data_IF_395726413317
#
_entry.id   IF_395726413317
#
_cell.length_a   1.000
_cell.length_b   1.000
_cell.length_c   1.000
_cell.angle_alpha   90.00
_cell.angle_beta   90.00
_cell.angle_gamma   90.00
#
_symmetry.space_group_name_H-M   'P 1'
#
loop_
_entity.id
_entity.type
_entity.pdbx_description
1 polymer ?
2 non-polymer ?
3 non-polymer ?
4 non-polymer ?
5 water ?
#
# COMPACT_ATOMS: atom_id res chain seq x y z
N UNK A 2 30.77 14.87 -0.42
CA UNK A 2 30.82 15.06 1.00
C UNK A 2 29.39 15.34 1.50
N UNK A 3 29.06 14.94 2.74
CA UNK A 3 27.70 15.13 3.24
C UNK A 3 27.40 16.63 3.37
N UNK A 4 26.22 17.06 2.95
CA UNK A 4 25.93 18.49 2.86
C UNK A 4 25.73 19.10 4.22
N UNK A 5 25.31 18.29 5.19
CA UNK A 5 25.03 18.81 6.52
C UNK A 5 26.29 18.91 7.43
N UNK A 6 27.24 17.96 7.30
CA UNK A 6 28.31 17.84 8.29
C UNK A 6 29.66 17.81 7.58
N UNK A 7 29.65 17.39 6.32
CA UNK A 7 30.89 17.43 5.56
C UNK A 7 31.75 16.18 5.67
N UNK A 8 31.28 15.19 6.42
CA UNK A 8 31.92 13.87 6.47
C UNK A 8 31.47 13.03 5.30
N UNK A 9 31.91 11.77 5.25
CA UNK A 9 31.63 10.85 4.13
C UNK A 9 30.14 10.77 3.84
N UNK A 10 29.77 10.91 2.57
CA UNK A 10 28.37 10.72 2.16
C UNK A 10 28.09 9.23 1.99
N UNK A 11 26.96 8.77 2.49
CA UNK A 11 26.58 7.37 2.34
C UNK A 11 25.45 7.22 1.30
N UNK A 12 24.68 8.28 1.08
CA UNK A 12 23.64 8.26 0.07
C UNK A 12 23.76 9.45 -0.89
N UNK A 13 23.77 9.19 -2.20
CA UNK A 13 23.65 10.30 -3.13
C UNK A 13 22.32 10.32 -3.88
N UNK A 14 21.71 11.49 -3.91
CA UNK A 14 20.46 11.72 -4.62
C UNK A 14 20.68 12.70 -5.78
N UNK A 15 21.02 12.17 -6.95
CA UNK A 15 21.29 13.02 -8.11
C UNK A 15 20.05 13.83 -8.46
N UNK A 16 18.88 13.21 -8.29
CA UNK A 16 17.57 13.85 -8.44
C UNK A 16 17.47 15.20 -7.76
N UNK A 17 18.25 15.38 -6.70
CA UNK A 17 18.07 16.49 -5.79
C UNK A 17 19.43 17.17 -5.64
N UNK A 18 20.42 16.56 -6.31
CA UNK A 18 21.81 16.96 -6.20
C UNK A 18 22.15 17.10 -4.73
N UNK A 19 21.98 16.02 -3.97
CA UNK A 19 22.12 16.08 -2.53
C UNK A 19 22.81 14.82 -2.05
N UNK A 20 23.73 14.99 -1.09
CA UNK A 20 24.48 13.87 -0.51
C UNK A 20 24.49 13.99 1.00
N UNK A 21 24.27 12.87 1.68
CA UNK A 21 24.14 12.87 3.12
C UNK A 21 24.84 11.65 3.69
N UNK A 22 25.36 11.79 4.91
CA UNK A 22 25.90 10.67 5.64
C UNK A 22 24.70 9.89 6.13
N UNK A 23 24.94 8.69 6.66
CA UNK A 23 23.86 7.89 7.18
C UNK A 23 22.95 8.70 8.12
N UNK A 24 23.51 9.21 9.22
CA UNK A 24 22.69 9.94 10.19
C UNK A 24 21.85 11.09 9.60
N UNK A 25 22.40 11.79 8.62
CA UNK A 25 21.71 12.97 8.15
C UNK A 25 20.77 12.60 7.00
N UNK A 26 21.08 11.53 6.26
CA UNK A 26 20.06 10.95 5.38
C UNK A 26 18.83 10.52 6.16
N UNK A 27 19.03 9.71 7.20
CA UNK A 27 17.91 9.30 8.06
C UNK A 27 17.14 10.50 8.60
N UNK A 28 17.86 11.57 8.94
CA UNK A 28 17.21 12.76 9.51
C UNK A 28 16.39 13.47 8.45
N UNK A 29 16.96 13.51 7.26
CA UNK A 29 16.33 14.20 6.15
C UNK A 29 15.04 13.48 5.72
N UNK A 30 15.16 12.16 5.51
CA UNK A 30 14.03 11.32 5.16
C UNK A 30 12.86 11.49 6.12
N UNK A 31 13.12 11.37 7.42
CA UNK A 31 12.06 11.59 8.40
C UNK A 31 11.49 12.99 8.29
N UNK A 32 12.36 13.99 8.18
CA UNK A 32 11.90 15.39 8.18
C UNK A 32 11.12 15.69 6.91
N UNK A 33 11.62 15.19 5.79
CA UNK A 33 10.90 15.30 4.51
C UNK A 33 9.50 14.63 4.56
N UNK A 34 9.36 13.60 5.38
CA UNK A 34 8.10 12.91 5.52
C UNK A 34 7.14 13.80 6.29
N UNK A 35 7.63 14.35 7.40
CA UNK A 35 6.82 15.26 8.22
C UNK A 35 6.42 16.49 7.40
N UNK A 36 7.28 16.86 6.44
CA UNK A 36 6.97 17.95 5.52
C UNK A 36 5.75 17.62 4.65
N UNK A 37 5.74 16.44 4.02
CA UNK A 37 4.63 16.03 3.18
C UNK A 37 3.33 15.99 3.98
N UNK A 38 3.44 15.48 5.20
CA UNK A 38 2.27 15.39 6.07
C UNK A 38 1.69 16.77 6.36
N UNK A 39 2.56 17.75 6.63
CA UNK A 39 2.10 19.10 6.94
C UNK A 39 1.65 19.89 5.71
N UNK A 40 2.42 19.82 4.64
CA UNK A 40 2.08 20.49 3.39
C UNK A 40 0.72 20.09 2.82
N UNK A 41 0.20 18.93 3.22
CA UNK A 41 -1.10 18.48 2.69
C UNK A 41 -2.05 18.05 3.79
N UNK A 42 -1.86 18.60 4.98
CA UNK A 42 -2.74 18.41 6.13
C UNK A 42 -3.18 16.94 6.28
N UNK A 43 -2.23 16.04 6.04
CA UNK A 43 -2.49 14.60 6.04
C UNK A 43 -2.93 14.08 7.41
N UNK A 44 -2.22 14.42 8.47
CA UNK A 44 -2.49 13.86 9.80
C UNK A 44 -2.47 14.88 10.93
N UNK A 45 -3.04 14.49 12.06
CA UNK A 45 -3.00 15.26 13.27
C UNK A 45 -1.96 14.66 14.21
N UNK A 46 -1.24 15.51 14.95
CA UNK A 46 -0.08 15.22 15.78
C UNK A 46 0.05 13.82 16.40
N UNK A 47 -0.96 13.37 17.12
CA UNK A 47 -0.90 12.01 17.64
C UNK A 47 -2.02 11.15 17.08
N UNK A 48 -2.57 11.53 15.93
CA UNK A 48 -3.76 10.90 15.36
C UNK A 48 -3.54 9.40 15.18
N UNK A 49 -4.59 8.63 15.45
CA UNK A 49 -4.57 7.22 15.10
C UNK A 49 -4.62 7.08 13.58
N UNK A 50 -3.81 6.16 13.05
CA UNK A 50 -3.73 5.96 11.61
C UNK A 50 -3.50 4.47 11.34
N UNK A 51 -4.21 3.99 10.33
CA UNK A 51 -4.14 2.59 9.98
C UNK A 51 -3.21 2.50 8.79
N UNK A 52 -2.13 1.76 8.97
CA UNK A 52 -1.10 1.67 7.96
C UNK A 52 -1.21 0.33 7.25
N UNK A 53 -1.46 0.35 5.96
CA UNK A 53 -1.45 -0.88 5.17
C UNK A 53 -0.02 -1.38 5.05
N UNK A 54 0.26 -2.50 5.74
CA UNK A 54 1.62 -3.05 5.85
C UNK A 54 1.74 -4.44 5.21
N UNK A 55 2.43 -4.52 4.08
CA UNK A 55 2.64 -5.78 3.37
C UNK A 55 3.79 -6.60 3.89
N UNK A 56 4.72 -5.94 4.58
CA UNK A 56 6.00 -6.54 4.93
C UNK A 56 7.11 -6.13 3.95
N UNK A 57 6.76 -5.37 2.92
CA UNK A 57 7.74 -4.83 1.99
C UNK A 57 8.45 -3.59 2.53
N UNK A 58 9.41 -3.06 1.76
CA UNK A 58 10.28 -2.00 2.28
C UNK A 58 9.48 -0.71 2.51
N UNK A 59 8.65 -0.36 1.55
CA UNK A 59 7.89 0.88 1.63
C UNK A 59 6.97 0.93 2.85
N UNK A 60 6.18 -0.12 3.09
CA UNK A 60 5.20 -0.04 4.17
C UNK A 60 5.85 -0.22 5.55
N UNK A 61 6.90 -1.02 5.64
CA UNK A 61 7.63 -1.13 6.92
C UNK A 61 8.31 0.21 7.23
N UNK A 62 9.05 0.74 6.25
CA UNK A 62 9.66 2.06 6.38
C UNK A 62 8.63 3.12 6.81
N UNK A 63 7.50 3.18 6.12
CA UNK A 63 6.42 4.09 6.49
C UNK A 63 5.93 3.85 7.92
N UNK A 64 5.69 2.59 8.26
CA UNK A 64 5.25 2.27 9.62
C UNK A 64 6.29 2.79 10.60
N UNK A 65 7.56 2.58 10.27
CA UNK A 65 8.67 3.07 11.08
C UNK A 65 8.62 4.59 11.28
N UNK A 66 8.54 5.35 10.19
CA UNK A 66 8.56 6.81 10.30
C UNK A 66 7.35 7.34 11.08
N UNK A 67 6.12 7.00 10.66
CA UNK A 67 4.92 7.48 11.36
C UNK A 67 4.98 7.24 12.88
N UNK A 68 5.54 6.11 13.31
CA UNK A 68 5.79 5.89 14.74
C UNK A 68 6.73 6.94 15.29
N UNK A 69 7.88 7.07 14.62
CA UNK A 69 8.91 8.01 15.04
C UNK A 69 8.34 9.39 15.22
N UNK A 70 7.47 9.84 14.31
CA UNK A 70 6.81 11.15 14.43
C UNK A 70 5.68 11.17 15.47
N UNK A 71 5.55 10.08 16.23
CA UNK A 71 4.58 10.02 17.32
C UNK A 71 3.10 9.86 16.99
N UNK A 72 2.76 9.55 15.74
CA UNK A 72 1.39 9.16 15.41
C UNK A 72 1.07 7.80 16.00
N UNK A 73 -0.21 7.53 16.26
CA UNK A 73 -0.61 6.20 16.71
C UNK A 73 -0.82 5.30 15.49
N UNK A 74 0.25 4.64 15.06
CA UNK A 74 0.28 3.93 13.80
C UNK A 74 -0.02 2.44 14.00
N UNK A 75 -1.28 2.06 13.81
CA UNK A 75 -1.63 0.64 13.84
C UNK A 75 -1.50 0.05 12.44
N UNK A 76 -0.86 -1.11 12.35
CA UNK A 76 -0.70 -1.77 11.07
C UNK A 76 -1.86 -2.72 10.78
N UNK A 77 -2.17 -2.87 9.50
CA UNK A 77 -3.11 -3.86 9.03
C UNK A 77 -2.39 -4.74 8.01
N UNK A 78 -2.34 -6.05 8.23
CA UNK A 78 -1.79 -6.97 7.23
C UNK A 78 -2.89 -7.91 6.74
N UNK A 79 -2.88 -8.21 5.45
CA UNK A 79 -3.84 -9.11 4.88
C UNK A 79 -3.13 -10.33 4.35
N UNK A 80 -3.37 -11.46 5.00
CA UNK A 80 -2.84 -12.72 4.53
C UNK A 80 -3.65 -13.11 3.29
N UNK A 81 -3.08 -12.96 2.10
CA UNK A 81 -3.85 -13.14 0.87
C UNK A 81 -3.94 -14.59 0.41
N UNK A 82 -3.25 -15.49 1.12
CA UNK A 82 -3.29 -16.90 0.80
C UNK A 82 -2.55 -17.29 -0.46
N UNK A 83 -1.49 -16.55 -0.79
CA UNK A 83 -0.66 -16.86 -1.95
C UNK A 83 0.58 -17.65 -1.51
N UNK A 84 0.34 -18.89 -1.08
CA UNK A 84 1.40 -19.85 -0.88
C UNK A 84 2.38 -19.49 0.20
N UNK A 85 3.65 -19.80 -0.05
CA UNK A 85 4.68 -19.48 0.93
C UNK A 85 4.91 -17.98 1.00
N UNK A 86 4.80 -17.31 -0.14
CA UNK A 86 4.83 -15.85 -0.21
C UNK A 86 3.96 -15.15 0.85
N UNK A 87 2.68 -15.52 0.93
CA UNK A 87 1.80 -14.84 1.88
C UNK A 87 2.22 -15.21 3.29
N UNK A 88 2.74 -16.43 3.44
CA UNK A 88 3.25 -16.90 4.72
C UNK A 88 4.46 -16.06 5.20
N UNK A 89 5.49 -15.95 4.37
CA UNK A 89 6.66 -15.14 4.71
C UNK A 89 6.32 -13.67 4.99
N UNK A 90 5.50 -13.04 4.11
CA UNK A 90 5.03 -11.65 4.32
C UNK A 90 4.47 -11.47 5.70
N UNK A 91 3.68 -12.43 6.17
CA UNK A 91 3.01 -12.29 7.46
C UNK A 91 4.05 -12.39 8.57
N UNK A 92 4.99 -13.32 8.38
CA UNK A 92 6.03 -13.56 9.37
C UNK A 92 6.90 -12.33 9.58
N UNK A 93 7.48 -11.83 8.48
CA UNK A 93 8.22 -10.58 8.47
C UNK A 93 7.46 -9.44 9.15
N UNK A 94 6.23 -9.25 8.72
CA UNK A 94 5.40 -8.17 9.27
C UNK A 94 5.23 -8.35 10.76
N UNK A 95 4.95 -9.58 11.18
CA UNK A 95 4.77 -9.84 12.61
C UNK A 95 6.07 -9.64 13.37
N UNK A 96 7.17 -10.13 12.80
CA UNK A 96 8.48 -9.89 13.39
C UNK A 96 8.70 -8.39 13.64
N UNK A 97 8.48 -7.57 12.60
CA UNK A 97 8.58 -6.11 12.73
C UNK A 97 7.76 -5.54 13.88
N UNK A 98 6.46 -5.85 13.94
CA UNK A 98 5.62 -5.24 14.97
C UNK A 98 6.04 -5.69 16.35
N UNK A 99 6.40 -6.96 16.46
CA UNK A 99 6.82 -7.59 17.72
C UNK A 99 8.01 -6.85 18.34
N UNK A 100 9.09 -6.75 17.57
CA UNK A 100 10.27 -5.99 17.93
C UNK A 100 10.05 -4.53 18.29
N UNK A 101 9.07 -3.86 17.67
CA UNK A 101 8.85 -2.43 17.95
C UNK A 101 7.71 -2.23 18.93
N UNK A 102 7.08 -3.31 19.37
CA UNK A 102 5.88 -3.19 20.18
C UNK A 102 4.76 -2.35 19.55
N UNK A 103 4.58 -2.47 18.23
CA UNK A 103 3.46 -1.83 17.54
C UNK A 103 2.30 -2.79 17.44
N UNK A 104 1.07 -2.31 17.45
CA UNK A 104 -0.01 -3.28 17.27
C UNK A 104 -0.33 -3.53 15.81
N UNK A 105 -0.42 -4.82 15.51
CA UNK A 105 -0.74 -5.33 14.18
C UNK A 105 -2.13 -5.97 14.10
N UNK A 106 -3.01 -5.46 13.25
CA UNK A 106 -4.26 -6.16 12.94
C UNK A 106 -4.06 -7.08 11.75
N UNK A 107 -4.56 -8.32 11.83
CA UNK A 107 -4.48 -9.21 10.65
C UNK A 107 -5.83 -9.77 10.16
N UNK A 108 -6.08 -9.66 8.86
CA UNK A 108 -7.18 -10.36 8.23
C UNK A 108 -6.61 -11.47 7.38
N UNK A 109 -7.01 -12.70 7.69
CA UNK A 109 -6.63 -13.82 6.84
C UNK A 109 -7.77 -14.05 5.84
N UNK A 110 -7.46 -13.97 4.55
CA UNK A 110 -8.50 -13.98 3.52
C UNK A 110 -9.24 -15.32 3.47
N UNK A 111 -8.53 -16.43 3.51
CA UNK A 111 -9.19 -17.74 3.51
C UNK A 111 -10.07 -17.98 4.75
N UNK A 112 -9.62 -17.57 5.93
CA UNK A 112 -10.44 -17.75 7.13
C UNK A 112 -11.68 -16.88 7.13
N UNK A 113 -11.58 -15.70 6.56
CA UNK A 113 -12.68 -14.77 6.60
C UNK A 113 -13.70 -15.10 5.47
N UNK A 114 -13.19 -15.34 4.26
CA UNK A 114 -14.06 -15.41 3.08
C UNK A 114 -14.10 -16.81 2.50
N UNK A 115 -13.14 -17.66 2.85
CA UNK A 115 -13.16 -19.06 2.44
C UNK A 115 -12.21 -19.40 1.33
N UNK A 116 -11.69 -18.38 0.65
CA UNK A 116 -10.78 -18.62 -0.47
C UNK A 116 -9.61 -17.66 -0.44
N UNK A 117 -8.45 -18.17 -0.85
CA UNK A 117 -7.29 -17.33 -1.05
C UNK A 117 -7.29 -16.77 -2.45
N UNK A 118 -6.51 -15.72 -2.67
CA UNK A 118 -6.40 -15.06 -3.95
C UNK A 118 -6.30 -16.02 -5.15
N UNK A 119 -5.55 -17.14 -5.01
CA UNK A 119 -5.54 -18.01 -6.20
C UNK A 119 -6.92 -18.53 -6.59
N UNK A 120 -7.62 -19.19 -5.66
CA UNK A 120 -8.93 -19.77 -5.94
C UNK A 120 -9.95 -18.66 -6.28
N UNK A 121 -9.84 -17.56 -5.55
CA UNK A 121 -10.60 -16.35 -5.83
C UNK A 121 -10.47 -15.90 -7.29
N UNK A 122 -9.27 -16.00 -7.86
CA UNK A 122 -9.06 -15.60 -9.23
C UNK A 122 -9.81 -16.56 -10.16
N UNK A 123 -9.50 -17.85 -10.05
CA UNK A 123 -10.13 -18.90 -10.84
C UNK A 123 -11.66 -18.81 -10.81
N UNK A 124 -12.22 -18.56 -9.63
CA UNK A 124 -13.66 -18.57 -9.45
C UNK A 124 -14.34 -17.27 -9.86
N UNK A 125 -13.68 -16.13 -9.69
CA UNK A 125 -14.29 -14.84 -10.06
C UNK A 125 -14.12 -14.60 -11.55
N UNK A 126 -13.14 -15.24 -12.16
CA UNK A 126 -12.85 -15.04 -13.56
C UNK A 126 -11.83 -13.95 -13.81
N UNK A 127 -11.55 -13.15 -12.77
CA UNK A 127 -10.56 -12.07 -12.86
C UNK A 127 -9.13 -12.58 -12.86
N UNK A 128 -8.21 -11.77 -13.36
CA UNK A 128 -6.81 -12.06 -13.13
C UNK A 128 -6.55 -11.85 -11.63
N UNK A 129 -5.69 -12.71 -11.09
CA UNK A 129 -5.33 -12.69 -9.67
C UNK A 129 -5.13 -11.28 -9.09
N UNK A 130 -4.45 -10.41 -9.83
CA UNK A 130 -4.15 -9.08 -9.30
C UNK A 130 -5.37 -8.19 -9.29
N UNK A 131 -6.30 -8.45 -10.21
CA UNK A 131 -7.58 -7.72 -10.20
C UNK A 131 -8.43 -8.10 -8.98
N UNK A 132 -8.55 -9.40 -8.72
CA UNK A 132 -9.28 -9.87 -7.57
C UNK A 132 -8.61 -9.39 -6.32
N UNK A 133 -7.28 -9.56 -6.30
CA UNK A 133 -6.47 -9.19 -5.15
C UNK A 133 -6.48 -7.70 -4.84
N UNK A 134 -6.27 -6.89 -5.86
CA UNK A 134 -6.36 -5.45 -5.65
C UNK A 134 -7.70 -4.98 -5.10
N UNK A 135 -8.78 -5.50 -5.69
CA UNK A 135 -10.13 -5.16 -5.23
C UNK A 135 -10.32 -5.62 -3.77
N UNK A 136 -9.81 -6.82 -3.47
CA UNK A 136 -9.97 -7.37 -2.14
C UNK A 136 -9.18 -6.52 -1.14
N UNK A 137 -7.96 -6.11 -1.53
CA UNK A 137 -7.16 -5.28 -0.64
C UNK A 137 -7.82 -3.92 -0.37
N UNK A 138 -8.28 -3.22 -1.42
CA UNK A 138 -8.87 -1.89 -1.21
C UNK A 138 -10.08 -1.96 -0.29
N UNK A 139 -10.96 -2.93 -0.53
CA UNK A 139 -12.18 -3.08 0.23
C UNK A 139 -11.90 -3.35 1.71
N UNK A 140 -11.02 -4.33 1.96
CA UNK A 140 -10.85 -4.80 3.33
C UNK A 140 -10.14 -3.76 4.18
N UNK A 141 -9.15 -3.07 3.58
CA UNK A 141 -8.44 -2.01 4.31
C UNK A 141 -9.41 -0.93 4.73
N UNK A 142 -10.28 -0.53 3.79
CA UNK A 142 -11.26 0.50 4.09
C UNK A 142 -12.25 0.03 5.16
N UNK A 143 -12.74 -1.18 4.97
CA UNK A 143 -13.72 -1.70 5.89
C UNK A 143 -13.11 -1.78 7.28
N UNK A 144 -11.88 -2.28 7.38
CA UNK A 144 -11.20 -2.39 8.67
C UNK A 144 -11.03 -1.00 9.31
N UNK A 145 -10.57 -0.05 8.50
CA UNK A 145 -10.46 1.34 8.94
C UNK A 145 -11.77 1.83 9.56
N UNK A 146 -12.78 1.95 8.71
CA UNK A 146 -14.11 2.38 9.15
C UNK A 146 -14.66 1.58 10.34
N UNK A 147 -14.63 0.25 10.27
CA UNK A 147 -15.03 -0.59 11.39
C UNK A 147 -14.30 -0.21 12.70
N UNK A 148 -13.04 0.20 12.62
CA UNK A 148 -12.24 0.45 13.83
C UNK A 148 -12.07 1.91 14.19
N UNK A 149 -12.75 2.80 13.46
CA UNK A 149 -12.77 4.20 13.82
C UNK A 149 -11.55 4.99 13.40
N UNK A 150 -10.87 4.56 12.35
CA UNK A 150 -9.76 5.33 11.84
C UNK A 150 -10.27 6.32 10.82
N UNK A 151 -10.05 7.60 11.06
CA UNK A 151 -10.42 8.64 10.09
C UNK A 151 -9.65 8.44 8.81
N UNK A 152 -8.42 7.96 8.96
CA UNK A 152 -7.46 8.00 7.86
C UNK A 152 -6.66 6.70 7.77
N UNK A 153 -6.18 6.42 6.57
CA UNK A 153 -5.39 5.24 6.25
C UNK A 153 -4.17 5.68 5.44
N UNK A 154 -2.99 5.16 5.78
CA UNK A 154 -1.76 5.51 5.05
C UNK A 154 -1.21 4.33 4.26
N UNK A 155 -0.83 4.58 3.00
CA UNK A 155 -0.11 3.55 2.25
C UNK A 155 1.27 4.08 1.93
N UNK A 156 2.17 3.16 1.58
CA UNK A 156 3.57 3.47 1.38
C UNK A 156 3.90 3.70 -0.07
N UNK A 157 2.87 4.05 -0.85
CA UNK A 157 3.05 4.35 -2.28
C UNK A 157 3.91 5.59 -2.48
N UNK A 158 4.84 5.49 -3.42
CA UNK A 158 5.87 6.49 -3.60
C UNK A 158 5.93 7.08 -5.04
N UNK A 159 6.91 7.96 -5.28
CA UNK A 159 7.07 8.66 -6.55
C UNK A 159 7.04 7.75 -7.78
N UNK A 160 7.81 6.66 -7.69
CA UNK A 160 7.86 5.66 -8.73
C UNK A 160 6.46 5.14 -9.04
N UNK A 161 5.66 4.93 -8.00
CA UNK A 161 4.32 4.39 -8.16
C UNK A 161 3.41 5.38 -8.86
N UNK A 162 3.39 6.62 -8.38
CA UNK A 162 2.51 7.62 -8.98
C UNK A 162 2.88 7.88 -10.45
N UNK A 163 4.16 7.92 -10.73
CA UNK A 163 4.64 8.21 -12.07
C UNK A 163 4.35 7.04 -13.00
N UNK A 164 4.56 5.82 -12.49
CA UNK A 164 4.24 4.62 -13.28
C UNK A 164 2.76 4.59 -13.63
N UNK A 165 1.94 4.92 -12.65
CA UNK A 165 0.50 4.97 -12.85
C UNK A 165 0.13 6.01 -13.88
N UNK A 166 0.62 7.23 -13.67
CA UNK A 166 0.41 8.33 -14.63
C UNK A 166 0.81 7.93 -16.05
N UNK A 167 1.96 7.27 -16.16
CA UNK A 167 2.46 6.85 -17.46
C UNK A 167 1.55 5.78 -18.08
N UNK A 168 1.09 4.85 -17.24
CA UNK A 168 0.18 3.81 -17.69
C UNK A 168 -1.08 4.37 -18.31
N UNK A 169 -1.65 5.41 -17.67
CA UNK A 169 -2.86 6.07 -18.17
C UNK A 169 -2.67 6.79 -19.49
N UNK A 170 -1.53 7.44 -19.66
CA UNK A 170 -1.23 8.10 -20.93
C UNK A 170 -1.13 7.08 -22.07
N UNK A 171 -0.60 5.89 -21.77
CA UNK A 171 -0.48 4.82 -22.74
C UNK A 171 -1.79 4.05 -22.90
N UNK A 172 -2.54 3.92 -21.79
CA UNK A 172 -3.76 3.12 -21.81
C UNK A 172 -4.97 3.89 -21.29
N UNK A 173 -5.39 4.92 -22.01
CA UNK A 173 -6.58 5.68 -21.57
C UNK A 173 -7.88 4.92 -21.86
N UNK A 181 -2.70 9.25 -8.53
CA UNK A 181 -3.63 9.72 -7.52
C UNK A 181 -3.00 10.76 -6.61
N UNK A 182 -3.83 11.56 -5.96
CA UNK A 182 -3.36 12.62 -5.09
C UNK A 182 -2.88 12.13 -3.75
N UNK A 183 -1.93 12.85 -3.15
CA UNK A 183 -1.33 12.54 -1.86
C UNK A 183 -2.39 12.34 -0.79
N UNK A 184 -3.52 13.03 -0.92
CA UNK A 184 -4.59 12.87 0.05
C UNK A 184 -5.91 12.57 -0.64
N UNK A 185 -6.51 11.44 -0.26
CA UNK A 185 -7.86 11.09 -0.68
C UNK A 185 -8.80 11.49 0.46
N UNK A 186 -9.76 12.37 0.18
CA UNK A 186 -10.69 12.95 1.17
C UNK A 186 -11.67 11.95 1.77
N UNK A 187 -11.63 11.86 3.09
CA UNK A 187 -12.65 11.14 3.86
C UNK A 187 -14.05 11.41 3.35
N UNK A 188 -14.86 10.37 3.22
CA UNK A 188 -16.26 10.51 2.83
C UNK A 188 -17.07 9.64 3.79
N UNK A 189 -18.41 9.62 3.65
CA UNK A 189 -19.17 8.87 4.64
C UNK A 189 -18.79 7.39 4.83
N UNK A 190 -18.67 6.63 3.74
CA UNK A 190 -18.25 5.25 3.92
C UNK A 190 -16.77 4.97 3.64
N UNK A 191 -15.99 6.05 3.50
CA UNK A 191 -14.58 5.96 3.11
C UNK A 191 -13.64 6.68 4.07
N UNK A 192 -12.71 5.96 4.68
CA UNK A 192 -11.66 6.64 5.45
C UNK A 192 -10.77 7.36 4.45
N UNK A 193 -9.99 8.33 4.90
CA UNK A 193 -9.12 9.05 3.96
C UNK A 193 -7.88 8.21 3.68
N UNK A 194 -7.26 8.36 2.50
CA UNK A 194 -5.98 7.73 2.18
C UNK A 194 -4.87 8.76 1.94
N UNK A 195 -3.92 8.85 2.88
CA UNK A 195 -2.71 9.63 2.69
C UNK A 195 -1.52 8.77 2.19
N UNK A 196 -0.79 9.28 1.20
CA UNK A 196 0.51 8.75 0.80
C UNK A 196 1.67 9.68 1.24
N UNK A 197 2.17 9.53 2.49
CA UNK A 197 3.28 10.39 2.96
C UNK A 197 4.62 10.19 2.25
N UNK A 198 4.75 9.17 1.42
CA UNK A 198 6.00 8.90 0.69
C UNK A 198 5.85 9.22 -0.76
N UNK A 199 4.90 10.11 -1.08
CA UNK A 199 4.54 10.33 -2.48
C UNK A 199 5.66 10.99 -3.30
N UNK A 200 6.40 11.90 -2.67
CA UNK A 200 7.53 12.53 -3.33
C UNK A 200 8.80 11.66 -3.33
N UNK A 201 8.90 10.68 -2.44
CA UNK A 201 10.12 9.86 -2.38
C UNK A 201 10.29 8.88 -3.54
N UNK A 202 11.50 8.83 -4.06
CA UNK A 202 11.94 7.78 -4.97
C UNK A 202 11.87 6.39 -4.31
N UNK A 203 11.85 5.34 -5.11
CA UNK A 203 11.90 3.98 -4.57
C UNK A 203 13.26 3.74 -3.91
N UNK A 204 14.31 4.13 -4.63
CA UNK A 204 15.70 4.06 -4.18
C UNK A 204 15.85 4.85 -2.88
N UNK A 205 15.11 5.95 -2.74
CA UNK A 205 15.22 6.71 -1.52
C UNK A 205 14.66 5.91 -0.34
N UNK A 206 13.46 5.39 -0.51
CA UNK A 206 12.81 4.59 0.52
C UNK A 206 13.64 3.35 0.83
N UNK A 207 14.16 2.70 -0.20
CA UNK A 207 15.01 1.54 0.06
C UNK A 207 16.25 1.91 0.88
N UNK A 208 16.82 3.08 0.61
CA UNK A 208 17.97 3.58 1.36
C UNK A 208 17.64 3.77 2.84
N UNK A 209 16.50 4.42 3.10
CA UNK A 209 16.11 4.62 4.48
C UNK A 209 15.98 3.28 5.17
N UNK A 210 15.34 2.35 4.47
CA UNK A 210 15.07 1.02 5.01
C UNK A 210 16.35 0.30 5.36
N UNK A 211 17.32 0.32 4.44
CA UNK A 211 18.60 -0.32 4.71
C UNK A 211 19.41 0.37 5.82
N UNK A 212 19.44 1.69 5.84
CA UNK A 212 20.21 2.40 6.84
C UNK A 212 19.56 2.32 8.22
N UNK A 213 18.24 2.10 8.24
CA UNK A 213 17.54 2.00 9.52
C UNK A 213 17.60 0.56 10.05
N UNK A 214 18.16 -0.34 9.24
CA UNK A 214 18.29 -1.74 9.63
C UNK A 214 16.99 -2.55 9.68
N UNK A 215 15.98 -2.09 8.95
CA UNK A 215 14.70 -2.74 8.92
C UNK A 215 14.71 -3.98 8.04
N UNK A 216 14.40 -5.14 8.63
CA UNK A 216 14.34 -6.37 7.84
C UNK A 216 12.97 -6.46 7.16
N UNK A 217 12.99 -6.49 5.82
CA UNK A 217 11.76 -6.51 5.02
C UNK A 217 11.77 -7.72 4.08
N UNK A 218 10.64 -8.00 3.45
CA UNK A 218 10.48 -9.19 2.62
C UNK A 218 11.03 -8.97 1.22
N UNK A 219 12.16 -9.58 0.91
CA UNK A 219 12.82 -9.33 -0.36
C UNK A 219 12.12 -9.98 -1.52
N UNK A 220 11.46 -11.09 -1.23
CA UNK A 220 10.70 -11.82 -2.24
C UNK A 220 9.51 -11.00 -2.77
N UNK A 221 9.38 -10.95 -4.09
CA UNK A 221 8.18 -10.33 -4.67
C UNK A 221 7.09 -11.39 -4.92
N UNK A 222 5.87 -10.93 -5.15
CA UNK A 222 4.78 -11.87 -5.34
C UNK A 222 4.86 -12.59 -6.67
N UNK A 223 4.69 -13.94 -6.65
CA UNK A 223 4.72 -14.80 -7.83
C UNK A 223 4.02 -14.22 -9.06
N UNK A 224 2.83 -13.67 -8.89
CA UNK A 224 2.27 -12.92 -10.01
C UNK A 224 2.00 -11.51 -9.58
N UNK A 225 2.59 -10.55 -10.29
CA UNK A 225 3.30 -10.79 -11.53
C UNK A 225 4.56 -9.94 -11.48
N UNK A 226 5.66 -10.27 -12.18
CA UNK A 226 5.92 -11.35 -13.16
C UNK A 226 5.08 -11.18 -14.43
N UNK A 227 5.08 -9.95 -14.94
CA UNK A 227 4.32 -9.57 -16.10
C UNK A 227 3.49 -8.34 -15.74
N UNK A 228 3.77 -7.77 -14.57
CA UNK A 228 3.02 -6.60 -14.10
C UNK A 228 3.12 -5.48 -15.10
N UNK A 229 2.02 -4.77 -15.34
CA UNK A 229 2.11 -3.60 -16.21
C UNK A 229 2.93 -2.52 -15.50
N UNK A 230 2.61 -2.29 -14.22
CA UNK A 230 3.32 -1.32 -13.38
C UNK A 230 4.86 -1.46 -13.46
N UNK A 231 5.33 -2.70 -13.45
CA UNK A 231 6.75 -2.99 -13.57
C UNK A 231 7.36 -2.49 -14.90
N UNK A 232 6.68 -2.79 -16.01
CA UNK A 232 7.08 -2.32 -17.33
C UNK A 232 7.27 -0.80 -17.39
N UNK A 233 6.34 -0.07 -16.76
CA UNK A 233 6.35 1.38 -16.77
C UNK A 233 7.52 1.91 -15.95
N UNK A 234 7.81 1.21 -14.86
CA UNK A 234 8.85 1.66 -13.93
C UNK A 234 10.22 1.49 -14.56
N UNK A 235 10.43 0.39 -15.27
CA UNK A 235 11.69 0.18 -15.97
C UNK A 235 11.95 1.31 -16.94
N UNK A 236 10.97 1.54 -17.83
CA UNK A 236 11.09 2.52 -18.89
C UNK A 236 11.38 3.93 -18.34
N UNK A 237 10.71 4.27 -17.25
CA UNK A 237 10.95 5.54 -16.58
C UNK A 237 12.33 5.55 -15.88
N UNK A 238 12.75 4.43 -15.29
CA UNK A 238 14.07 4.37 -14.67
C UNK A 238 15.18 4.45 -15.71
N UNK A 239 14.95 3.84 -16.86
CA UNK A 239 15.87 3.91 -18.00
C UNK A 239 16.13 5.38 -18.38
N UNK A 240 15.06 6.18 -18.33
CA UNK A 240 15.21 7.59 -18.61
C UNK A 240 15.88 8.28 -17.42
N UNK A 241 15.41 8.01 -16.21
CA UNK A 241 15.86 8.70 -14.99
C UNK A 241 17.37 8.57 -14.76
N UNK A 242 17.90 7.38 -15.00
CA UNK A 242 19.33 7.09 -14.90
C UNK A 242 20.19 8.12 -15.61
N UNK A 243 19.82 8.45 -16.84
CA UNK A 243 20.51 9.44 -17.67
C UNK A 243 20.06 10.87 -17.43
N UNK A 244 18.89 11.04 -16.83
CA UNK A 244 18.30 12.37 -16.65
C UNK A 244 17.64 12.46 -15.27
N UNK A 245 18.47 12.57 -14.23
CA UNK A 245 17.96 12.64 -12.85
C UNK A 245 16.88 13.70 -12.68
N UNK A 246 15.80 13.36 -11.98
CA UNK A 246 14.70 14.28 -11.78
C UNK A 246 13.62 14.17 -12.83
N UNK A 247 13.80 13.24 -13.77
CA UNK A 247 12.83 13.03 -14.83
C UNK A 247 11.46 12.67 -14.26
N UNK A 248 11.42 11.61 -13.44
CA UNK A 248 10.17 11.22 -12.80
C UNK A 248 9.49 12.36 -12.07
N UNK A 249 10.27 13.07 -11.27
CA UNK A 249 9.70 14.12 -10.45
C UNK A 249 9.24 15.27 -11.35
N UNK A 250 10.01 15.61 -12.38
CA UNK A 250 9.59 16.64 -13.32
C UNK A 250 8.27 16.23 -13.97
N UNK A 251 8.28 15.02 -14.54
CA UNK A 251 7.14 14.40 -15.20
C UNK A 251 5.87 14.55 -14.36
N UNK A 252 5.93 14.00 -13.16
CA UNK A 252 4.85 14.11 -12.20
C UNK A 252 4.43 15.54 -12.02
N UNK A 253 5.31 16.32 -11.39
CA UNK A 253 5.08 17.73 -11.06
C UNK A 253 4.48 18.49 -12.24
N UNK A 254 5.11 18.37 -13.40
CA UNK A 254 4.65 19.06 -14.57
C UNK A 254 3.15 18.91 -14.76
N UNK A 255 2.65 17.71 -14.55
CA UNK A 255 1.26 17.45 -14.84
C UNK A 255 0.37 18.14 -13.82
N UNK A 256 0.75 18.01 -12.55
CA UNK A 256 0.00 18.59 -11.44
C UNK A 256 0.23 20.10 -11.29
N UNK A 271 -22.69 8.89 -5.55
CA UNK A 271 -22.30 7.65 -4.90
C UNK A 271 -23.45 7.05 -4.08
N UNK A 272 -23.66 5.73 -4.18
CA UNK A 272 -24.71 5.06 -3.42
C UNK A 272 -24.18 4.06 -2.39
N UNK A 273 -25.06 3.63 -1.49
CA UNK A 273 -24.76 2.52 -0.60
C UNK A 273 -25.09 1.16 -1.23
N UNK A 274 -24.10 0.26 -1.18
CA UNK A 274 -24.26 -1.11 -1.66
C UNK A 274 -25.42 -1.84 -0.99
N UNK A 275 -26.26 -2.50 -1.79
CA UNK A 275 -27.38 -3.29 -1.28
C UNK A 275 -26.95 -4.38 -0.29
N UNK A 276 -25.86 -5.10 -0.57
CA UNK A 276 -25.39 -6.15 0.34
C UNK A 276 -24.70 -5.61 1.60
N UNK A 277 -23.85 -4.59 1.46
CA UNK A 277 -22.88 -4.35 2.55
C UNK A 277 -22.86 -2.91 3.09
N UNK A 278 -23.55 -1.99 2.40
CA UNK A 278 -23.70 -0.64 2.93
C UNK A 278 -22.62 0.31 2.50
N UNK A 279 -21.52 -0.22 2.00
CA UNK A 279 -20.37 0.60 1.64
C UNK A 279 -20.56 1.26 0.26
N UNK A 280 -19.79 2.32 -0.03
CA UNK A 280 -19.98 3.12 -1.24
C UNK A 280 -19.81 2.36 -2.53
N UNK A 281 -20.62 2.74 -3.51
CA UNK A 281 -20.52 2.18 -4.85
C UNK A 281 -21.29 3.08 -5.83
N UNK A 282 -21.02 2.88 -7.11
CA UNK A 282 -21.71 3.62 -8.15
C UNK A 282 -22.78 2.76 -8.81
N UNK A 283 -23.10 1.63 -8.19
CA UNK A 283 -24.09 0.70 -8.73
C UNK A 283 -25.05 0.26 -7.63
N UNK A 284 -25.74 -0.86 -7.86
CA UNK A 284 -26.65 -1.40 -6.85
C UNK A 284 -25.87 -2.20 -5.81
N UNK A 285 -25.01 -3.07 -6.32
CA UNK A 285 -24.16 -3.91 -5.51
C UNK A 285 -22.72 -3.55 -5.84
N UNK A 286 -21.87 -3.42 -4.82
CA UNK A 286 -20.48 -3.00 -5.05
C UNK A 286 -19.67 -4.10 -5.73
N UNK A 287 -18.57 -3.74 -6.37
CA UNK A 287 -17.78 -4.73 -7.11
C UNK A 287 -17.31 -5.93 -6.22
N UNK A 288 -17.05 -5.64 -4.95
CA UNK A 288 -16.52 -6.60 -4.00
C UNK A 288 -17.58 -7.66 -3.64
N UNK A 289 -18.71 -7.20 -3.11
CA UNK A 289 -19.90 -8.03 -2.93
C UNK A 289 -20.27 -8.79 -4.22
N UNK A 290 -20.19 -8.11 -5.35
CA UNK A 290 -20.53 -8.74 -6.62
C UNK A 290 -19.56 -9.86 -6.92
N UNK A 291 -18.27 -9.66 -6.59
CA UNK A 291 -17.26 -10.70 -6.83
C UNK A 291 -17.38 -11.91 -5.90
N UNK A 292 -17.53 -11.66 -4.59
CA UNK A 292 -17.66 -12.77 -3.66
C UNK A 292 -19.01 -13.51 -3.83
N UNK A 293 -20.06 -12.77 -4.15
CA UNK A 293 -21.33 -13.37 -4.50
C UNK A 293 -21.15 -14.44 -5.57
N UNK A 294 -20.52 -14.06 -6.69
CA UNK A 294 -20.41 -14.97 -7.82
C UNK A 294 -19.48 -16.10 -7.47
N UNK A 295 -18.42 -15.76 -6.75
CA UNK A 295 -17.44 -16.77 -6.32
C UNK A 295 -18.14 -17.83 -5.48
N UNK A 296 -19.02 -17.40 -4.58
CA UNK A 296 -19.74 -18.33 -3.71
C UNK A 296 -20.72 -19.17 -4.52
N UNK A 297 -21.41 -18.50 -5.43
CA UNK A 297 -22.35 -19.18 -6.30
C UNK A 297 -21.65 -20.29 -7.09
N UNK A 298 -20.51 -19.95 -7.69
CA UNK A 298 -19.79 -20.95 -8.49
C UNK A 298 -19.14 -22.03 -7.62
N UNK A 299 -18.73 -21.68 -6.40
CA UNK A 299 -18.24 -22.70 -5.47
C UNK A 299 -19.34 -23.73 -5.19
N UNK A 300 -20.56 -23.24 -4.98
CA UNK A 300 -21.73 -24.11 -4.82
C UNK A 300 -21.90 -25.02 -6.04
N UNK A 301 -22.03 -24.43 -7.22
CA UNK A 301 -22.24 -25.21 -8.43
C UNK A 301 -21.17 -26.30 -8.54
N UNK A 302 -19.93 -25.98 -8.21
CA UNK A 302 -18.87 -27.01 -8.19
C UNK A 302 -18.81 -27.77 -6.86
N UNK A 303 -19.86 -27.67 -6.05
CA UNK A 303 -19.87 -28.37 -4.76
C UNK A 303 -18.64 -28.12 -3.89
N UNK A 304 -18.30 -26.85 -3.66
CA UNK A 304 -17.16 -26.54 -2.80
C UNK A 304 -17.71 -25.90 -1.56
N UNK A 305 -18.95 -25.44 -1.63
CA UNK A 305 -19.65 -24.90 -0.49
C UNK A 305 -20.97 -25.59 -0.42
N UNK A 306 -21.50 -25.82 0.79
CA UNK A 306 -22.88 -26.28 0.93
C UNK A 306 -23.88 -25.35 0.24
N UNK A 307 -24.99 -25.90 -0.23
CA UNK A 307 -25.90 -25.09 -1.02
C UNK A 307 -26.61 -24.00 -0.21
N UNK A 308 -26.79 -24.22 1.10
CA UNK A 308 -27.55 -23.30 1.96
C UNK A 308 -26.72 -22.16 2.58
N UNK A 309 -25.40 -22.26 2.44
CA UNK A 309 -24.45 -21.22 2.77
C UNK A 309 -24.58 -19.99 1.83
N UNK A 310 -24.60 -18.77 2.36
CA UNK A 310 -24.55 -17.59 1.50
C UNK A 310 -23.42 -16.64 1.93
N UNK A 311 -23.10 -15.66 1.11
CA UNK A 311 -22.05 -14.72 1.48
C UNK A 311 -22.60 -13.53 2.26
N UNK A 312 -22.32 -13.47 3.56
CA UNK A 312 -22.75 -12.36 4.44
C UNK A 312 -21.59 -11.42 4.78
N UNK A 313 -21.42 -10.35 3.98
CA UNK A 313 -20.38 -9.34 4.24
C UNK A 313 -20.67 -8.56 5.53
N UNK A 314 -19.64 -8.16 6.27
CA UNK A 314 -19.89 -7.32 7.44
C UNK A 314 -20.41 -5.94 6.96
N UNK A 315 -21.43 -5.42 7.64
CA UNK A 315 -22.09 -4.19 7.22
C UNK A 315 -21.64 -2.97 8.05
N UNK A 316 -21.63 -1.79 7.42
CA UNK A 316 -21.25 -0.51 8.07
C UNK A 316 -21.72 -0.33 9.52
X LIG B 1 5.73 -2.33 -0.01
X LIG B 1 5.82 -1.97 1.42
X LIG B 1 7.02 -2.21 -0.73
X LIG B 1 5.30 -3.73 -0.08
X LIG B 1 4.76 -1.43 -0.68
X LIG C 1 34.99 10.22 7.33
X LIG C 1 35.30 11.64 7.56
X LIG C 1 35.51 9.42 8.44
X LIG C 1 35.62 9.79 6.07
X LIG C 1 33.55 10.05 7.29
X LIG D 1 32.65 11.76 -0.05
X LIG D 1 33.37 10.49 -0.16
X LIG D 1 33.17 12.49 1.08
X LIG D 1 31.21 11.59 0.19
X LIG D 1 32.87 12.52 -1.27
X LIG E 1 33.38 16.61 -2.56
X LIG E 1 32.10 17.16 -2.07
X LIG E 1 34.51 17.23 -1.88
X LIG E 1 33.45 15.18 -2.26
X LIG E 1 33.50 16.85 -4.00
X LIG F 1 17.67 9.00 -6.45
X LIG F 1 16.96 9.89 -5.53
X LIG F 1 18.62 8.18 -5.68
X LIG F 1 16.73 8.13 -7.19
X LIG F 1 18.41 9.85 -7.39
X LIG G 1 -17.97 -0.17 -8.13
X LIG G 1 -18.51 -0.70 -6.86
X LIG G 1 -17.99 1.29 -8.05
X LIG G 1 -18.74 -0.66 -9.29
X LIG G 1 -16.60 -0.64 -8.30
X LIG H 1 26.27 14.36 7.72
X LIG I 1 -20.89 -4.30 -1.06
X LIG J 1 0.55 -10.52 -5.91
X LIG J 1 0.35 -7.52 -5.60
X LIG J 1 -2.01 -9.30 -5.13
X LIG J 1 -1.01 -9.05 -7.91
X LIG J 1 -1.64 -7.63 -6.41
X LIG J 1 -1.47 -10.71 -6.64
X LIG J 1 1.00 -8.85 -7.15
X LIG J 1 -0.01 -9.22 -4.31
#
# INVERSE_FOLDING_TARGET
MVCKVCGQKAQVEMRSRGLALCREHYLDWFVKETERAIRRHRMLLPGERVLVAVSGGKDSLALWDVLSRLGYQAVGLHIELGIGEYSKRSLEVTQAFARERGLELLVVDLKEAYGFGVPELARLSGRVACSACGLSKRYIINQVAVEEGFRVVATGHNLDDEAAVLFGNLLNPQEETLSRQGPVLPEKPGLAARVKPFYRFSEREVLSYTLLRGIRYLHEECPNAKGAKSLLYKEALNLVERSMPGAKLRFLDGFLEKIRPRLDVGEEVALRECERCGYPTTGAVCAFCRMWDAVYRRAKKRKLLPEEVSFRPRVKPLRAGVEHHHHHH
SO4 S O1 O2 O3 O4
SO4 S O1 O2 O3 O4
SO4 S O1 O2 O3 O4
SO4 S O1 O2 O3 O4
SO4 S O1 O2 O3 O4
SO4 S O1 O2 O3 O4
ZN ZN
ZN ZN
SF4 FE1 FE2 FE3 FE4 S1 S2 S3 S4
#
